data_IF_052257391341
#
_entry.id   IF_052257391341
#
_cell.length_a   1.000
_cell.length_b   1.000
_cell.length_c   1.000
_cell.angle_alpha   90.00
_cell.angle_beta   90.00
_cell.angle_gamma   90.00
#
_symmetry.space_group_name_H-M   'P 1'
#
loop_
_entity.id
_entity.type
_entity.pdbx_description
1 polymer ?
#
# COMPACT_ATOMS: atom_id res chain seq x y z
N UNK A 1 -36.05 -22.76 31.93
CA UNK A 1 -34.33 -22.16 31.63
C UNK A 1 -33.78 -21.95 32.79
N UNK A 2 -32.41 -22.59 33.23
CA UNK A 2 -31.35 -22.23 34.33
C UNK A 2 -31.20 -21.34 34.17
N UNK A 3 -31.16 -20.41 35.53
CA UNK A 3 -30.78 -18.51 35.34
C UNK A 3 -29.25 -18.78 35.83
N UNK A 4 -28.64 -19.66 36.43
CA UNK A 4 -27.59 -20.20 37.06
C UNK A 4 -26.50 -19.45 36.26
N UNK A 5 -25.21 -18.90 36.25
CA UNK A 5 -23.95 -18.64 35.86
C UNK A 5 -23.23 -19.50 34.93
N UNK A 6 -23.40 -20.47 35.66
CA UNK A 6 -22.21 -21.45 35.67
C UNK A 6 -23.35 -22.98 35.86
N UNK A 7 -23.13 -23.90 34.80
CA UNK A 7 -23.33 -25.41 35.11
C UNK A 7 -22.82 -26.63 35.07
N UNK A 8 -22.54 -27.18 35.75
CA UNK A 8 -21.57 -28.55 35.45
C UNK A 8 -22.65 -29.82 34.92
N UNK A 9 -22.47 -29.77 33.05
CA UNK A 9 -23.31 -30.51 32.31
C UNK A 9 -22.42 -31.94 32.58
N UNK A 10 -23.39 -33.24 32.71
CA UNK A 10 -22.91 -34.28 32.59
C UNK A 10 -23.89 -35.16 31.38
N UNK A 11 -24.84 -34.49 31.05
CA UNK A 11 -25.19 -35.53 29.36
C UNK A 11 -25.40 -34.36 28.30
N UNK A 12 -25.22 -34.17 27.20
CA UNK A 12 -25.77 -33.54 26.01
C UNK A 12 -25.81 -34.13 24.87
N UNK A 13 -27.08 -33.83 24.18
CA UNK A 13 -27.41 -34.56 23.12
C UNK A 13 -27.28 -33.70 22.14
N UNK A 14 -26.58 -34.11 20.93
CA UNK A 14 -26.78 -33.37 19.33
C UNK A 14 -25.19 -32.67 19.20
N UNK A 15 -25.13 -31.62 18.61
CA UNK A 15 -23.69 -31.39 18.03
C UNK A 15 -23.61 -29.80 18.72
N UNK A 16 -21.66 -29.46 19.10
CA UNK A 16 -21.70 -28.44 19.45
C UNK A 16 -22.42 -27.15 18.89
N UNK A 17 -23.13 -26.73 18.09
CA UNK A 17 -24.08 -25.87 16.94
C UNK A 17 -25.32 -25.92 17.12
N UNK A 18 -26.05 -27.09 18.05
CA UNK A 18 -27.24 -27.87 18.48
C UNK A 18 -27.27 -28.17 19.55
N UNK A 19 -26.27 -28.80 20.81
CA UNK A 19 -26.40 -29.04 21.67
C UNK A 19 -27.52 -29.00 22.66
N UNK A 20 -28.59 -30.36 23.26
CA UNK A 20 -29.22 -30.53 24.41
C UNK A 20 -29.10 -30.65 24.99
N UNK A 21 -28.34 -29.83 26.58
CA UNK A 21 -28.56 -30.40 27.80
C UNK A 21 -29.26 -31.22 28.18
N UNK A 22 -28.93 -32.55 28.84
CA UNK A 22 -30.15 -33.18 29.23
C UNK A 22 -30.28 -33.53 30.54
N UNK A 23 -28.63 -33.82 30.96
CA UNK A 23 -28.72 -33.58 32.50
C UNK A 23 -27.34 -32.53 32.97
N UNK A 24 -28.04 -31.26 34.05
CA UNK A 24 -26.68 -30.66 34.27
C UNK A 24 -27.25 -30.32 35.95
N UNK A 25 -26.17 -29.96 36.57
CA UNK A 25 -26.66 -29.40 38.01
C UNK A 25 -25.79 -28.17 37.77
N UNK A 26 -26.36 -27.05 38.82
CA UNK A 26 -25.86 -25.78 38.68
C UNK A 26 -24.81 -25.93 39.97
N UNK A 27 -23.44 -24.82 39.77
CA UNK A 27 -22.23 -24.76 40.54
C UNK A 27 -21.74 -23.33 40.83
N UNK A 28 -21.31 -23.11 41.78
CA UNK A 28 -20.89 -21.53 41.82
C UNK A 28 -19.81 -21.18 41.70
N UNK A 29 -18.99 -19.91 41.70
CA UNK A 29 -17.94 -19.59 41.45
C UNK A 29 -16.88 -19.83 42.06
N UNK A 30 -17.41 -20.08 43.81
CA UNK A 30 -16.43 -20.60 44.64
C UNK A 30 -16.19 -22.71 44.74
N UNK A 31 -16.99 -23.17 44.24
CA UNK A 31 -17.02 -24.41 43.70
C UNK A 31 -16.21 -24.93 42.27
N UNK A 32 -16.27 -24.01 41.70
CA UNK A 32 -15.40 -24.25 40.47
C UNK A 32 -13.42 -23.80 41.26
N UNK A 33 -13.47 -22.75 41.45
CA UNK A 33 -12.40 -22.36 42.06
C UNK A 33 -11.76 -23.19 43.08
N UNK A 34 -12.96 -23.84 43.92
CA UNK A 34 -11.89 -25.32 45.09
C UNK A 34 -11.75 -26.19 44.27
N UNK A 35 -12.52 -26.44 43.22
CA UNK A 35 -12.48 -28.05 42.54
C UNK A 35 -11.60 -28.31 41.46
N UNK A 36 -11.56 -27.03 40.73
CA UNK A 36 -10.33 -26.42 39.39
C UNK A 36 -9.03 -25.59 39.70
N UNK A 37 -9.09 -25.51 40.87
CA UNK A 37 -7.88 -24.87 41.03
C UNK A 37 -6.38 -24.69 40.59
N UNK A 38 -5.80 -25.89 40.25
CA UNK A 38 -4.91 -26.08 39.45
C UNK A 38 -5.38 -25.87 37.75
N UNK A 39 -6.54 -25.58 37.23
CA UNK A 39 -6.41 -26.00 36.03
C UNK A 39 -6.70 -24.51 35.51
N UNK A 40 -6.99 -23.57 36.45
CA UNK A 40 -7.85 -22.27 36.14
C UNK A 40 -6.57 -21.53 36.16
N UNK A 41 -6.30 -20.55 34.84
CA UNK A 41 -5.73 -19.80 34.44
C UNK A 41 -5.82 -18.10 34.08
N UNK A 42 -4.91 -17.42 34.67
CA UNK A 42 -5.54 -16.15 34.58
C UNK A 42 -4.24 -15.54 33.95
N UNK A 43 -4.60 -14.27 32.87
CA UNK A 43 -3.72 -13.72 31.27
C UNK A 43 -4.08 -12.43 31.41
N UNK A 44 -3.10 -11.56 30.86
CA UNK A 44 -3.54 -10.43 29.91
C UNK A 44 -3.65 -10.53 28.72
N UNK A 45 -4.57 -10.16 28.49
CA UNK A 45 -4.78 -10.51 26.63
C UNK A 45 -4.82 -8.95 26.54
N UNK A 46 -4.19 -8.86 25.40
CA UNK A 46 -4.52 -7.48 24.59
C UNK A 46 -4.85 -7.72 22.94
N UNK A 47 -5.75 -7.13 22.62
CA UNK A 47 -6.10 -7.47 21.35
C UNK A 47 -6.92 -5.70 20.65
N UNK A 48 -7.12 -5.94 19.50
CA UNK A 48 -7.61 -4.54 18.63
C UNK A 48 -9.41 -4.98 18.93
N UNK A 49 -10.40 -3.93 19.32
CA UNK A 49 -11.77 -4.33 18.44
C UNK A 49 -11.60 -3.59 17.16
N UNK A 50 -12.95 -3.49 16.76
CA UNK A 50 -13.27 -3.65 15.12
C UNK A 50 -12.88 -2.34 14.89
N UNK A 51 -12.82 -0.90 15.62
CA UNK A 51 -12.65 0.49 15.81
C UNK A 51 -11.26 0.63 15.36
N UNK A 52 -10.36 -0.51 15.80
CA UNK A 52 -8.45 -0.52 15.80
C UNK A 52 -7.93 -0.13 16.93
N UNK A 53 -8.98 0.26 18.14
CA UNK A 53 -8.81 0.03 19.48
C UNK A 53 -7.98 -0.74 20.28
N UNK A 54 -6.86 -0.79 20.79
CA UNK A 54 -5.84 -1.67 21.54
C UNK A 54 -6.87 -1.51 23.08
N UNK A 55 -7.30 -2.82 23.44
CA UNK A 55 -8.02 -2.85 24.40
C UNK A 55 -6.74 -4.33 25.77
N UNK A 56 -7.00 -4.18 26.48
CA UNK A 56 -6.60 -5.11 27.75
C UNK A 56 -7.68 -5.15 28.76
N UNK A 57 -7.22 -6.53 28.53
CA UNK A 57 -8.46 -7.13 29.66
C UNK A 57 -7.50 -8.36 30.71
N UNK A 58 -7.63 -8.48 31.68
CA UNK A 58 -6.74 -9.70 32.48
C UNK A 58 -8.44 -10.77 32.63
N UNK A 59 -8.20 -11.91 32.10
CA UNK A 59 -8.71 -13.01 31.05
C UNK A 59 -8.36 -14.12 32.35
N UNK A 60 -9.53 -14.70 33.29
CA UNK A 60 -9.49 -15.59 33.86
C UNK A 60 -9.92 -16.94 33.09
N UNK A 61 -9.84 -17.89 33.20
CA UNK A 61 -10.37 -19.18 31.92
C UNK A 61 -10.20 -20.58 32.64
N UNK A 62 -11.30 -21.54 32.78
CA UNK A 62 -10.50 -23.00 33.30
C UNK A 62 -11.34 -23.58 31.26
N UNK A 63 -9.86 -23.95 30.87
CA UNK A 63 -9.94 -24.06 29.60
C UNK A 63 -10.48 -23.06 29.15
N UNK A 64 -11.58 -23.52 27.65
CA UNK A 64 -12.08 -22.40 27.32
C UNK A 64 -13.22 -21.75 27.71
N UNK A 65 -13.55 -21.92 29.16
CA UNK A 65 -14.52 -21.24 29.90
C UNK A 65 -14.13 -20.09 30.21
N UNK A 66 -14.54 -18.88 29.69
CA UNK A 66 -14.12 -17.74 30.66
C UNK A 66 -15.02 -17.32 31.65
N UNK A 67 -14.27 -17.49 32.71
CA UNK A 67 -15.15 -17.40 34.37
C UNK A 67 -14.71 -15.68 34.76
N UNK A 68 -14.14 -15.21 34.96
CA UNK A 68 -13.88 -13.59 34.79
C UNK A 68 -13.21 -12.72 33.59
N UNK A 69 -13.80 -11.44 33.71
CA UNK A 69 -12.67 -10.61 32.60
C UNK A 69 -13.11 -9.02 32.87
N UNK A 70 -12.15 -8.46 33.35
CA UNK A 70 -11.72 -7.21 33.75
C UNK A 70 -10.62 -6.62 33.15
N UNK A 71 -11.05 -5.45 32.83
CA UNK A 71 -10.22 -4.09 32.56
C UNK A 71 -8.86 -4.33 33.05
N UNK A 72 -7.54 -4.53 32.41
CA UNK A 72 -6.32 -4.94 32.49
C UNK A 72 -5.62 -3.14 32.91
N UNK A 73 -4.59 -3.09 33.84
CA UNK A 73 -3.68 -1.73 33.75
C UNK A 73 -3.00 -1.24 32.37
N UNK A 74 -2.27 -0.92 32.62
CA UNK A 74 -1.25 -0.29 31.35
C UNK A 74 -0.95 -1.91 30.28
N UNK A 75 -0.70 -1.91 28.93
CA UNK A 75 -0.28 -3.04 28.35
C UNK A 75 1.27 -3.12 28.05
N UNK A 76 1.95 -4.34 28.32
CA UNK A 76 3.25 -4.27 27.30
C UNK A 76 3.13 -3.98 26.01
N UNK A 77 4.12 -2.75 25.40
CA UNK A 77 4.53 -2.07 24.64
C UNK A 77 4.34 -3.49 23.32
N UNK A 78 4.63 -4.55 23.21
CA UNK A 78 5.22 -5.49 22.71
C UNK A 78 3.53 -6.42 22.03
N UNK A 79 3.58 -6.50 23.40
CA UNK A 79 1.67 -7.54 23.23
C UNK A 79 0.78 -6.37 22.44
N UNK A 80 0.86 -4.76 22.34
CA UNK A 80 0.32 -3.95 21.73
C UNK A 80 0.54 -3.86 20.31
N UNK A 81 2.02 -4.23 19.81
CA UNK A 81 2.26 -4.54 18.43
C UNK A 81 1.46 -5.02 17.90
N UNK A 82 1.73 -6.37 18.96
CA UNK A 82 1.26 -7.58 18.15
C UNK A 82 0.37 -8.09 18.13
N UNK A 83 -0.64 -6.70 18.96
CA UNK A 83 -2.21 -6.90 18.67
C UNK A 83 -2.43 -5.94 17.48
N UNK A 84 -2.07 -4.87 17.19
CA UNK A 84 -1.94 -3.79 16.26
C UNK A 84 -1.80 -4.55 14.84
N UNK A 85 -0.58 -5.30 14.57
CA UNK A 85 -0.14 -5.82 13.80
C UNK A 85 -1.50 -7.28 13.58
N UNK A 86 -2.09 -7.89 14.16
CA UNK A 86 -3.11 -8.21 13.72
C UNK A 86 -4.12 -8.10 13.13
N UNK A 87 -4.80 -6.70 13.70
CA UNK A 87 -5.56 -5.93 13.52
C UNK A 87 -5.30 -5.86 11.87
N UNK A 88 -4.19 -5.35 11.19
CA UNK A 88 -3.81 -4.85 10.57
C UNK A 88 -3.83 -5.70 9.60
N UNK A 89 -3.28 -7.08 9.64
CA UNK A 89 -3.12 -8.52 9.30
C UNK A 89 -5.02 -8.79 8.62
N UNK A 90 -5.85 -9.00 9.76
CA UNK A 90 -7.13 -9.04 9.37
C UNK A 90 -7.68 -8.47 8.13
N UNK A 91 -7.50 -7.06 8.22
CA UNK A 91 -8.37 -5.96 7.77
C UNK A 91 -7.34 -5.81 6.41
N UNK A 92 -6.46 -5.94 6.02
CA UNK A 92 -5.30 -5.70 4.77
C UNK A 92 -4.26 -4.34 4.77
N UNK A 93 -3.21 -4.69 4.41
CA UNK A 93 -2.80 -3.75 4.59
C UNK A 93 -2.86 -2.12 3.31
N UNK A 94 -4.01 -2.31 2.73
CA UNK A 94 -4.36 -1.60 1.28
C UNK A 94 -5.37 -0.40 2.44
N UNK A 95 -5.87 -1.20 3.26
CA UNK A 95 -6.23 0.38 4.36
C UNK A 95 -5.79 0.98 5.13
N UNK A 96 -4.34 1.01 5.26
CA UNK A 96 -3.67 1.71 5.60
C UNK A 96 -3.46 2.87 5.26
N UNK A 97 -2.63 3.84 5.74
CA UNK A 97 -3.11 5.86 5.83
C UNK A 97 -1.80 5.77 4.58
N UNK A 98 -1.66 4.74 3.66
CA UNK A 98 -0.18 4.98 2.58
C UNK A 98 -0.92 7.14 1.63
N UNK A 99 0.19 7.82 1.89
CA UNK A 99 0.44 8.38 0.92
C UNK A 99 0.99 7.92 -0.49
N UNK A 100 0.66 9.16 -1.77
CA UNK A 100 0.38 8.71 -3.01
C UNK A 100 2.39 8.53 -3.50
N UNK A 101 2.91 9.14 -2.16
CA UNK A 101 4.38 9.23 -2.77
C UNK A 101 4.83 7.73 -2.35
N UNK A 102 4.32 6.96 -1.11
CA UNK A 102 4.69 5.55 -0.72
C UNK A 102 4.50 4.83 -1.54
N UNK A 103 2.61 4.95 -2.26
CA UNK A 103 2.18 3.88 -3.14
C UNK A 103 3.27 3.99 -4.50
N UNK A 104 3.45 4.94 -4.85
CA UNK A 104 4.79 5.61 -5.84
C UNK A 104 5.87 4.86 -5.83
N UNK A 105 6.38 4.77 -4.63
CA UNK A 105 7.67 4.41 -4.12
C UNK A 105 7.66 2.75 -4.24
N UNK A 106 6.37 2.17 -3.32
CA UNK A 106 5.78 0.88 -3.69
C UNK A 106 6.00 0.42 -5.08
N UNK A 107 5.52 0.65 -6.28
CA UNK A 107 4.87 0.66 -7.81
C UNK A 107 6.58 0.55 -8.01
N UNK A 108 7.05 1.77 -8.09
CA UNK A 108 8.71 1.77 -8.45
C UNK A 108 9.40 0.49 -7.95
N UNK A 109 9.58 -0.14 -6.91
CA UNK A 109 10.67 -1.03 -6.28
C UNK A 109 10.02 -2.16 -6.87
N UNK A 110 8.31 -2.56 -6.64
CA UNK A 110 7.81 -3.53 -7.56
C UNK A 110 8.32 -3.59 -9.18
N UNK A 111 8.19 -2.96 -9.86
CA UNK A 111 8.64 -2.55 -11.04
C UNK A 111 9.98 -2.77 -11.13
N UNK A 112 11.13 -2.46 -10.57
CA UNK A 112 12.52 -3.07 -10.55
C UNK A 112 12.44 -4.44 -10.30
N UNK A 113 11.95 -4.92 -9.44
CA UNK A 113 12.12 -6.16 -9.39
C UNK A 113 11.56 -7.71 -10.45
N UNK A 114 10.28 -6.61 -11.14
CA UNK A 114 9.89 -7.45 -12.19
C UNK A 114 10.92 -7.40 -13.53
N UNK A 115 11.86 -6.14 -13.53
CA UNK A 115 12.76 -5.75 -14.70
C UNK A 115 14.26 -6.36 -14.24
N UNK A 116 14.40 -7.04 -12.88
CA UNK A 116 15.49 -7.43 -12.82
C UNK A 116 15.38 -8.46 -13.25
N UNK A 117 14.16 -9.59 -12.56
CA UNK A 117 13.99 -11.33 -13.09
C UNK A 117 14.16 -11.63 -11.64
N UNK A 118 13.61 -13.08 -11.30
CA UNK A 118 14.28 -13.35 -10.03
C UNK A 118 14.94 -13.30 -9.49
N UNK A 119 16.53 -13.81 -9.85
CA UNK A 119 17.82 -13.87 -9.30
C UNK A 119 18.13 -12.92 -8.71
N UNK A 120 18.13 -11.57 -9.55
CA UNK A 120 18.61 -10.26 -9.34
C UNK A 120 17.64 -9.58 -8.38
N UNK A 121 16.14 -9.79 -8.34
CA UNK A 121 15.44 -9.50 -7.29
C UNK A 121 15.35 -9.61 -6.10
N UNK A 122 16.24 -10.49 -5.58
CA UNK A 122 16.29 -11.09 -4.39
C UNK A 122 17.20 -9.99 -3.28
N UNK A 123 17.28 -8.64 -4.21
CA UNK A 123 18.36 -8.29 -3.30
C UNK A 123 17.38 -6.83 -3.33
N UNK A 124 16.41 -6.70 -3.38
CA UNK A 124 15.24 -5.85 -3.20
C UNK A 124 14.08 -6.45 -2.25
N UNK A 125 13.76 -5.48 -1.45
CA UNK A 125 12.66 -5.98 -0.63
C UNK A 125 11.18 -5.87 -1.71
N UNK A 126 10.50 -7.66 -1.32
CA UNK A 126 9.32 -7.40 -1.68
C UNK A 126 8.23 -6.68 -1.01
N UNK A 127 8.05 -5.62 -1.63
CA UNK A 127 7.40 -4.42 -1.12
C UNK A 127 5.58 -4.31 -1.42
N UNK A 128 5.39 -5.42 -2.72
CA UNK A 128 3.86 -5.96 -2.86
C UNK A 128 2.81 -6.30 -1.42
N UNK A 129 1.50 -5.74 -1.54
CA UNK A 129 0.28 -6.18 -0.42
C UNK A 129 0.29 -7.39 0.16
N UNK A 130 0.76 -8.35 -0.82
CA UNK A 130 0.87 -9.89 0.04
C UNK A 130 2.35 -10.27 1.06
N UNK A 131 3.10 -9.93 -0.09
CA UNK A 131 4.71 -9.99 1.12
C UNK A 131 4.88 -8.79 2.38
N UNK A 132 4.41 -7.65 1.85
CA UNK A 132 3.96 -6.90 2.99
C UNK A 132 2.95 -7.48 4.11
N UNK A 133 2.33 -7.64 3.63
CA UNK A 133 0.94 -8.47 4.88
C UNK A 133 1.47 -9.73 5.18
N UNK A 134 2.14 -10.60 5.37
CA UNK A 134 2.86 -11.90 5.10
C UNK A 134 4.09 -11.36 6.41
N UNK A 135 4.54 -10.60 6.31
CA UNK A 135 5.87 -10.08 6.69
C UNK A 135 5.40 -8.43 7.79
N UNK A 136 4.43 -8.57 8.10
CA UNK A 136 4.08 -7.39 9.03
C UNK A 136 4.99 -6.84 10.59
N UNK A 137 5.20 -8.34 10.66
CA UNK A 137 6.21 -8.39 12.65
C UNK A 137 7.23 -7.95 12.29
N UNK A 138 7.88 -7.98 10.83
CA UNK A 138 9.53 -7.59 10.64
C UNK A 138 9.58 -6.38 9.98
N UNK A 139 8.62 -5.54 9.20
CA UNK A 139 8.73 -4.97 9.02
C UNK A 139 7.89 -3.16 9.47
N UNK A 140 6.74 -3.84 10.12
CA UNK A 140 5.64 -2.86 10.66
C UNK A 140 5.92 -2.54 12.23
N UNK A 141 5.38 -4.05 12.70
CA UNK A 141 6.05 -4.12 14.53
C UNK A 141 7.08 -2.98 14.93
N UNK A 142 8.20 -2.96 14.94
CA UNK A 142 9.11 -2.34 14.44
C UNK A 142 8.61 -0.79 15.79
N UNK A 143 7.77 -1.05 14.43
CA UNK A 143 7.58 1.14 14.28
C UNK A 143 6.12 1.46 15.41
N UNK A 144 5.75 0.71 16.12
CA UNK A 144 4.64 0.92 16.50
C UNK A 144 4.72 1.07 18.04
N UNK A 145 6.10 1.27 18.53
CA UNK A 145 6.04 1.62 19.82
C UNK A 145 5.39 3.14 19.84
N UNK A 146 4.95 2.95 21.12
CA UNK A 146 3.44 4.24 21.86
C UNK A 146 2.02 4.33 20.71
N UNK A 147 2.13 3.33 19.52
CA UNK A 147 0.79 3.66 18.97
C UNK A 147 -0.26 2.75 20.21
N UNK A 148 -1.47 3.35 19.95
CA UNK A 148 -2.72 2.78 21.02
C UNK A 148 -3.55 2.26 20.15
N UNK A 149 -3.88 2.90 18.86
CA UNK A 149 -5.16 2.58 18.12
C UNK A 149 -4.43 2.54 16.29
N UNK A 150 -5.48 1.50 15.90
CA UNK A 150 -4.49 1.68 14.56
C UNK A 150 -4.79 2.90 13.73
N UNK A 151 -5.44 3.67 14.05
CA UNK A 151 -5.47 4.95 13.06
C UNK A 151 -4.41 5.78 13.29
N UNK A 152 -3.95 5.77 14.73
CA UNK A 152 -2.20 6.38 14.13
C UNK A 152 -1.23 5.55 14.07
N UNK A 153 -1.37 4.52 12.74
CA UNK A 153 -0.69 4.24 11.99
C UNK A 153 -0.58 4.84 11.11
N UNK A 154 0.18 5.99 10.95
CA UNK A 154 -0.20 7.13 9.82
C UNK A 154 1.02 6.84 9.11
N UNK A 155 0.84 7.95 8.41
CA UNK A 155 1.51 8.21 7.10
C UNK A 155 3.24 7.79 7.30
N UNK A 156 3.85 8.67 8.64
CA UNK A 156 4.75 8.84 9.10
C UNK A 156 5.66 8.08 9.62
N UNK A 157 4.44 6.89 10.36
CA UNK A 157 4.86 5.85 10.81
C UNK A 157 5.63 4.36 9.45
N UNK A 158 4.05 4.71 8.41
CA UNK A 158 4.26 3.42 7.32
C UNK A 158 5.96 4.70 7.00
N UNK A 159 5.95 5.73 6.92
CA UNK A 159 7.16 6.50 5.94
C UNK A 159 8.73 5.55 6.56
N UNK A 160 8.56 5.76 8.07
CA UNK A 160 9.92 5.20 8.60
C UNK A 160 10.03 3.98 8.66
N UNK A 161 8.28 3.00 8.34
CA UNK A 161 8.64 1.11 8.18
C UNK A 161 9.44 1.11 6.82
N UNK A 162 8.61 2.11 6.09
CA UNK A 162 9.39 1.36 4.47
C UNK A 162 10.69 2.28 4.54
N UNK A 163 11.09 2.72 5.10
CA UNK A 163 12.55 3.49 4.96
C UNK A 163 13.60 2.46 5.87
N UNK A 164 13.10 1.95 6.86
CA UNK A 164 13.56 0.88 7.41
C UNK A 164 14.01 -0.61 6.28
N UNK A 165 13.39 -0.54 5.31
CA UNK A 165 13.31 -2.20 4.39
C UNK A 165 14.05 -1.77 3.25
N UNK A 166 14.55 -0.23 2.69
CA UNK A 166 15.01 0.58 1.77
C UNK A 166 15.77 1.66 1.84
N UNK A 167 17.07 1.24 2.48
CA UNK A 167 18.14 1.71 2.89
C UNK A 167 18.28 3.05 1.89
N UNK A 168 19.04 4.13 2.53
CA UNK A 168 19.33 4.94 1.48
C UNK A 168 20.01 5.12 -0.03
N UNK A 169 21.25 3.94 0.28
CA UNK A 169 21.61 3.54 -1.11
C UNK A 169 20.87 2.73 -1.88
N UNK A 170 20.01 2.43 -1.59
CA UNK A 170 18.92 1.36 -2.66
C UNK A 170 17.89 2.65 -2.55
N UNK A 171 17.39 3.60 -2.53
CA UNK A 171 16.78 4.81 -3.18
C UNK A 171 17.56 5.29 -4.19
N UNK A 172 18.85 5.47 -3.88
CA UNK A 172 19.62 6.44 -4.54
C UNK A 172 19.57 5.76 -5.94
N UNK A 173 20.10 4.10 -5.56
CA UNK A 173 20.14 2.88 -7.19
C UNK A 173 18.85 3.41 -7.85
N UNK A 174 17.45 2.88 -6.78
CA UNK A 174 16.47 3.12 -7.62
C UNK A 174 16.11 4.52 -8.39
N UNK A 175 16.33 5.77 -7.78
CA UNK A 175 16.05 7.18 -8.24
C UNK A 175 17.03 7.20 -9.92
N UNK A 176 18.43 6.39 -10.01
CA UNK A 176 18.97 6.14 -10.89
C UNK A 176 18.16 5.67 -11.91
N UNK A 177 18.02 4.36 -11.12
CA UNK A 177 17.41 3.18 -12.33
C UNK A 177 16.28 3.60 -12.77
N UNK A 178 15.40 3.66 -11.90
CA UNK A 178 13.99 4.39 -12.24
C UNK A 178 13.48 5.21 -11.35
N UNK A 179 13.88 6.43 -12.23
CA UNK A 179 13.30 7.93 -11.78
C UNK A 179 12.20 7.99 -11.73
N UNK A 180 11.57 8.93 -10.11
CA UNK A 180 10.30 8.90 -9.91
C UNK A 180 9.24 9.96 -11.03
N UNK A 181 10.43 11.06 -11.58
CA UNK A 181 10.16 12.31 -12.38
C UNK A 181 10.78 12.00 -14.05
N UNK A 182 9.77 12.79 -14.99
CA UNK A 182 10.59 12.84 -16.38
C UNK A 182 10.54 14.17 -16.42
N UNK A 183 12.47 14.48 -16.72
CA UNK A 183 12.36 16.15 -16.56
C UNK A 183 12.32 16.42 -18.51
N UNK A 184 10.94 16.73 -18.58
CA UNK A 184 11.08 17.42 -19.90
C UNK A 184 12.06 18.37 -20.67
N UNK A 185 11.75 18.33 -21.85
CA UNK A 185 12.50 19.78 -22.65
C UNK A 185 11.90 20.99 -22.29
N UNK A 186 10.71 20.93 -21.73
CA UNK A 186 9.85 22.52 -21.30
C UNK A 186 10.61 22.96 -20.09
N UNK A 187 11.10 22.41 -19.74
CA UNK A 187 11.66 22.57 -18.00
C UNK A 187 10.07 21.89 -16.96
N UNK A 188 9.40 21.39 -17.63
CA UNK A 188 8.25 20.64 -16.67
C UNK A 188 9.32 19.52 -16.29
N UNK A 189 8.69 19.52 -14.94
CA UNK A 189 8.98 18.06 -14.44
C UNK A 189 7.63 17.40 -14.05
N UNK A 190 7.35 16.28 -14.90
CA UNK A 190 6.50 15.25 -14.66
C UNK A 190 6.48 13.82 -13.62
N UNK A 191 5.57 13.25 -12.86
CA UNK A 191 5.40 11.92 -12.34
C UNK A 191 5.69 11.30 -13.22
N UNK A 192 6.62 10.11 -13.41
CA UNK A 192 6.60 8.72 -14.25
C UNK A 192 5.19 7.50 -13.15
N UNK A 193 4.42 6.91 -13.87
CA UNK A 193 3.04 6.58 -12.99
C UNK A 193 3.75 4.91 -13.30
N UNK A 194 4.09 4.32 -12.15
CA UNK A 194 4.83 2.68 -12.22
C UNK A 194 3.56 1.76 -12.05
N UNK A 195 2.37 2.14 -11.86
CA UNK A 195 1.28 1.59 -11.06
C UNK A 195 0.61 1.43 -12.29
N UNK A 196 0.87 0.93 -13.64
CA UNK A 196 0.40 -0.06 -14.86
C UNK A 196 0.64 -0.92 -15.12
N UNK A 197 -0.32 -1.78 -15.50
CA UNK A 197 0.00 -2.91 -16.46
C UNK A 197 0.56 -3.60 -17.39
N UNK A 198 0.85 -2.39 -18.21
CA UNK A 198 1.17 -1.93 -19.52
C UNK A 198 3.35 -0.95 -19.54
N UNK A 199 3.38 -1.33 -18.03
CA UNK A 199 4.67 -1.23 -17.66
C UNK A 199 4.62 1.04 -17.64
N UNK A 200 6.28 1.45 -17.16
CA UNK A 200 5.89 2.85 -16.49
C UNK A 200 5.41 3.65 -17.83
N UNK A 201 4.70 4.24 -17.05
CA UNK A 201 3.72 5.79 -18.28
C UNK A 201 4.06 6.75 -17.72
N UNK A 202 3.95 7.98 -18.84
CA UNK A 202 4.32 9.33 -18.53
C UNK A 202 2.98 9.93 -19.38
N UNK A 203 2.50 10.49 -18.75
CA UNK A 203 1.31 11.38 -18.92
C UNK A 203 1.86 12.87 -19.18
N UNK A 204 2.02 13.14 -20.29
CA UNK A 204 2.60 14.39 -21.16
C UNK A 204 1.60 15.16 -22.28
N UNK A 205 1.85 16.17 -21.99
CA UNK A 205 1.09 17.19 -23.20
C UNK A 205 2.37 17.43 -24.53
N UNK A 206 2.17 16.64 -25.54
CA UNK A 206 2.08 16.54 -26.62
C UNK A 206 4.00 17.74 -26.75
N UNK A 207 3.42 18.89 -26.66
CA UNK A 207 3.87 20.26 -26.92
C UNK A 207 4.97 20.39 -25.85
N UNK A 208 5.22 19.81 -24.99
CA UNK A 208 6.16 19.56 -23.85
C UNK A 208 7.68 18.55 -24.28
N UNK A 209 7.31 17.68 -25.54
CA UNK A 209 7.90 17.07 -25.99
C UNK A 209 8.69 17.07 -27.24
N UNK A 210 8.30 18.41 -27.76
CA UNK A 210 8.78 19.00 -28.65
C UNK A 210 10.38 18.91 -28.82
N UNK A 211 11.40 18.96 -29.87
CA UNK A 211 12.49 18.90 -30.21
C UNK A 211 13.25 17.51 -29.12
N UNK A 212 12.41 16.75 -29.42
CA UNK A 212 12.97 15.26 -28.99
C UNK A 212 13.12 14.76 -30.01
N UNK A 213 13.96 13.78 -30.44
CA UNK A 213 13.95 12.89 -31.69
C UNK A 213 14.47 11.60 -31.28
N UNK A 214 14.46 11.40 -29.71
CA UNK A 214 14.27 9.68 -29.12
C UNK A 214 13.11 9.48 -28.59
N UNK A 215 13.11 8.27 -28.13
CA UNK A 215 12.13 8.42 -27.27
C UNK A 215 12.49 7.80 -25.94
N UNK A 216 11.85 8.84 -24.95
CA UNK A 216 11.81 8.55 -23.51
C UNK A 216 12.34 7.23 -22.92
N UNK A 217 13.36 6.81 -22.64
CA UNK A 217 13.89 5.93 -21.56
C UNK A 217 14.36 5.22 -20.46
N UNK A 218 14.06 4.53 -19.58
CA UNK A 218 14.43 4.60 -17.93
C UNK A 218 15.58 3.18 -17.51
N UNK A 219 16.48 3.29 -17.08
CA UNK A 219 16.95 1.61 -16.53
C UNK A 219 18.44 1.98 -17.57
N UNK A 220 18.80 2.97 -17.97
CA UNK A 220 19.73 3.07 -18.79
C UNK A 220 19.38 2.84 -20.51
N UNK A 221 18.23 3.33 -20.67
CA UNK A 221 17.78 3.55 -22.39
C UNK A 221 17.22 2.07 -22.43
N UNK A 222 16.71 0.89 -21.20
CA UNK A 222 16.37 -0.42 -22.01
C UNK A 222 15.24 -0.46 -21.86
N UNK A 223 13.78 0.38 -20.84
CA UNK A 223 12.97 0.04 -20.47
C UNK A 223 12.35 1.69 -21.73
N UNK A 224 11.54 1.32 -22.48
CA UNK A 224 10.95 2.74 -23.17
C UNK A 224 9.87 3.34 -22.41
N UNK A 225 9.18 4.45 -22.15
CA UNK A 225 8.23 4.80 -21.31
C UNK A 225 7.23 4.98 -22.19
N UNK A 226 6.10 4.00 -21.84
CA UNK A 226 4.70 4.45 -22.28
C UNK A 226 4.30 5.87 -22.42
N UNK A 227 4.38 6.47 -23.31
CA UNK A 227 3.65 8.06 -23.46
C UNK A 227 2.12 8.57 -23.62
N UNK A 228 1.50 8.54 -22.91
CA UNK A 228 0.41 9.12 -22.71
C UNK A 228 0.03 10.76 -23.42
N UNK A 229 0.13 10.27 -24.58
CA UNK A 229 0.16 11.80 -25.20
C UNK A 229 -0.97 12.96 -25.33
N UNK A 230 -1.39 14.10 -24.12
CA UNK A 230 -1.88 14.83 -24.10
C UNK A 230 -2.34 16.50 -24.84
N UNK A 231 -3.49 16.56 -25.13
CA UNK A 231 -3.67 17.75 -25.45
C UNK A 231 -3.13 18.97 -24.77
N UNK A 232 -3.12 20.22 -24.56
CA UNK A 232 -2.79 21.07 -23.70
C UNK A 232 -4.15 21.33 -23.21
N UNK A 233 -5.48 20.62 -23.01
CA UNK A 233 -6.34 20.59 -21.85
C UNK A 233 -6.64 19.21 -20.68
N UNK A 234 -5.01 18.50 -21.44
CA UNK A 234 -4.89 17.21 -20.61
C UNK A 234 -5.78 16.14 -21.31
N UNK A 235 -6.41 15.88 -22.12
CA UNK A 235 -7.52 15.04 -23.07
C UNK A 235 -6.25 13.88 -23.48
N UNK A 236 -6.30 12.94 -23.81
CA UNK A 236 -6.00 11.53 -24.31
C UNK A 236 -5.65 12.25 -25.60
N UNK A 237 -4.59 12.19 -26.38
CA UNK A 237 -4.61 12.38 -28.13
C UNK A 237 -4.10 10.55 -28.35
N UNK A 238 -3.01 10.08 -27.43
CA UNK A 238 -2.63 8.60 -28.19
C UNK A 238 -1.60 8.23 -27.02
N UNK A 239 -1.60 6.58 -27.19
CA UNK A 239 -0.53 6.19 -26.89
C UNK A 239 0.36 5.24 -27.39
N UNK A 240 1.38 6.25 -27.32
CA UNK A 240 2.87 5.55 -28.04
C UNK A 240 4.45 4.67 -27.19
N UNK A 241 4.95 3.99 -27.44
CA UNK A 241 6.66 3.81 -27.26
C UNK A 241 7.27 4.22 -28.30
N UNK A 242 7.25 4.55 -29.25
CA UNK A 242 7.79 5.43 -30.23
C UNK A 242 7.23 6.69 -31.16
N UNK A 243 8.24 7.47 -30.57
CA UNK A 243 8.04 9.18 -30.62
C UNK A 243 8.11 9.50 -31.77
N UNK A 244 9.44 8.75 -32.17
CA UNK A 244 9.82 9.20 -33.64
C UNK A 244 8.94 8.49 -34.83
N UNK A 245 8.11 7.86 -34.24
CA UNK A 245 7.37 7.01 -35.15
C UNK A 245 6.12 8.12 -35.44
N UNK A 246 5.83 8.18 -34.33
CA UNK A 246 4.28 8.90 -33.95
C UNK A 246 4.50 10.79 -34.76
N UNK A 247 6.12 11.21 -34.21
CA UNK A 247 6.40 12.36 -35.32
C UNK A 247 6.07 12.12 -36.70
N UNK A 248 6.64 11.14 -37.79
CA UNK A 248 6.74 10.98 -39.15
C UNK A 248 5.25 10.31 -39.59
N UNK A 249 4.48 9.96 -38.33
CA UNK A 249 3.03 9.24 -39.07
C UNK A 249 1.83 9.79 -38.40
N UNK A 250 1.43 9.63 -37.64
CA UNK A 250 0.66 10.53 -36.70
C UNK A 250 0.18 11.66 -36.39
N UNK A 251 1.45 12.64 -36.77
CA UNK A 251 1.76 14.19 -36.46
C UNK A 251 0.62 14.91 -37.04
N UNK A 252 0.97 14.87 -38.59
CA UNK A 252 0.13 15.85 -39.26
C UNK A 252 -1.48 15.37 -39.02
N UNK A 253 -1.81 14.42 -38.80
CA UNK A 253 -3.32 14.09 -38.36
C UNK A 253 -3.94 14.63 -37.28
N UNK A 254 -2.87 14.43 -36.20
CA UNK A 254 -3.48 15.14 -34.87
C UNK A 254 -2.89 16.79 -34.64
N UNK A 255 -1.70 17.42 -35.28
CA UNK A 255 -1.72 18.81 -35.71
C UNK A 255 -2.78 19.57 -36.20
N UNK A 256 -3.28 18.97 -37.33
CA UNK A 256 -4.25 19.37 -38.00
C UNK A 256 -5.88 19.27 -37.22
N UNK A 257 -6.36 18.32 -36.43
CA UNK A 257 -7.07 18.33 -35.57
C UNK A 257 -6.45 19.61 -34.26
N UNK A 258 -5.91 19.39 -33.76
CA UNK A 258 -5.69 20.12 -32.36
C UNK A 258 -5.05 21.90 -32.33
N UNK A 259 -4.80 21.98 -33.87
CA UNK A 259 -4.76 23.30 -34.34
C UNK A 259 -6.24 24.44 -34.62
N UNK A 260 -7.03 23.19 -34.60
CA UNK A 260 -8.60 23.55 -34.76
C UNK A 260 -9.17 24.50 -33.62
N UNK A 261 -8.70 23.52 -32.80
CA UNK A 261 -9.16 23.44 -31.32
C UNK A 261 -8.42 24.20 -30.17
N UNK A 262 -7.25 24.23 -30.34
CA UNK A 262 -6.35 24.98 -29.66
C UNK A 262 -5.50 26.02 -30.38
N UNK A 263 -5.73 26.98 -31.51
CA UNK A 263 -4.79 27.98 -32.40
C UNK A 263 -4.02 28.70 -31.40
N UNK A 264 -4.39 28.80 -30.26
CA UNK A 264 -2.92 29.58 -29.61
C UNK A 264 -2.17 29.26 -28.75
N UNK A 265 -1.79 27.61 -29.44
CA UNK A 265 -0.63 26.72 -28.85
C UNK A 265 0.11 26.89 -30.29
N UNK A 266 1.09 26.28 -30.24
CA UNK A 266 2.27 25.80 -31.05
C UNK A 266 2.31 24.58 -31.73
N UNK A 267 1.84 24.27 -33.12
CA UNK A 267 1.61 23.27 -33.25
C UNK A 267 2.67 23.34 -34.75
N UNK A 268 4.08 23.15 -35.04
CA UNK A 268 4.81 23.31 -35.49
C UNK A 268 4.68 21.69 -36.91
N UNK A 269 5.00 22.10 -37.59
CA UNK A 269 5.59 20.94 -38.82
C UNK A 269 6.53 19.90 -38.66
N UNK A 270 7.33 20.41 -38.25
CA UNK A 270 9.00 19.04 -37.68
C UNK A 270 8.37 19.35 -36.27
N UNK A 271 7.64 18.36 -35.40
CA UNK A 271 7.93 18.60 -34.01
C UNK A 271 9.46 18.19 -33.09
N UNK A 272 9.95 17.24 -34.44
CA UNK A 272 11.62 16.81 -33.67
C UNK A 272 12.41 18.27 -33.36
N UNK A 273 12.36 18.92 -34.31
CA UNK A 273 13.38 20.06 -34.37
C UNK A 273 12.30 21.79 -33.42
N UNK A 274 11.24 21.39 -33.32
CA UNK A 274 10.81 22.52 -32.41
C UNK A 274 10.86 22.63 -31.05
N UNK A 275 10.78 24.26 -30.47
CA UNK A 275 11.21 24.53 -29.17
C UNK A 275 10.08 23.63 -28.30
N UNK A 276 10.46 23.35 -27.18
CA UNK A 276 9.26 22.21 -26.26
C UNK A 276 8.68 23.69 -25.41
N UNK A 277 7.14 23.88 -24.99
CA UNK A 277 6.65 24.72 -23.78
C UNK A 277 5.71 23.73 -22.99
N UNK A 278 6.00 24.39 -22.35
CA UNK A 278 4.48 23.73 -20.94
C UNK A 278 3.44 25.09 -21.41
N UNK A 279 3.51 26.17 -21.75
CA UNK A 279 2.68 27.35 -22.33
C UNK A 279 1.72 27.35 -23.48
N UNK A 280 0.57 28.08 -23.57
CA UNK A 280 0.58 28.60 -24.78
C UNK A 280 1.13 28.73 -25.86
N UNK A 281 2.36 29.66 -25.49
CA UNK A 281 3.07 30.97 -26.03
C UNK A 281 4.51 30.66 -25.63
N UNK A 282 5.87 30.36 -26.31
CA UNK A 282 7.25 30.40 -25.68
C UNK A 282 7.38 31.61 -24.81
N UNK A 283 8.44 31.62 -24.06
CA UNK A 283 8.57 33.14 -23.12
C UNK A 283 9.53 33.53 -24.47
N UNK A 284 9.21 35.31 -24.74
CA UNK A 284 9.53 35.84 -25.50
C UNK A 284 9.63 35.97 -27.17
N UNK A 285 8.13 35.46 -27.60
CA UNK A 285 7.80 35.94 -28.57
C UNK A 285 6.38 36.80 -28.74
#
# INVERSE_FOLDING_TARGET
LAREPFLAIAEVQGTAARGRILLAAPIDRGEIDTLFAGHIVTRTEVSCDNEGRVRTREVTRLGKLVLSETSAGAPDPEAVASALVEHVRKRGIDRLAWTKAQLALRARVTTLRRLLGDEAATDWPDVSDEALGETLDDWLAPYLAGVRNASDIDAEVLGAALSGLLPQHRLSELDRLLPSHFDAPSGSRLPIDYDRDEGPALPIRVQELFGLDRHPAIAGGKVPLLLELLSPAHRPIQLTRDLPGFWRGSWAAVRSEMKGRYPKHPWPEDPASAQATARAKPRGT
#
